data_IF_499910613159
#
_entry.id   IF_499910613159
#
_cell.length_a   1.000
_cell.length_b   1.000
_cell.length_c   1.000
_cell.angle_alpha   90.00
_cell.angle_beta   90.00
_cell.angle_gamma   90.00
#
_symmetry.space_group_name_H-M   'P 1'
#
loop_
_entity.id
_entity.type
_entity.pdbx_description
1 polymer ?
#
# COMPACT_ATOMS: atom_id res chain seq x y z
N UNK A 1 28.53 33.40 50.24
CA UNK A 1 28.98 32.64 49.47
C UNK A 1 29.73 31.67 49.45
N UNK A 2 28.60 30.32 49.13
CA UNK A 2 29.18 29.32 48.12
C UNK A 2 28.10 28.52 48.35
N UNK A 3 27.11 28.36 47.00
CA UNK A 3 26.47 27.37 46.71
C UNK A 3 26.97 26.04 46.48
N UNK A 4 26.47 24.90 47.45
CA UNK A 4 26.23 23.64 46.79
C UNK A 4 25.20 23.10 46.48
N UNK A 5 25.11 22.70 45.28
CA UNK A 5 23.94 21.63 44.51
C UNK A 5 22.73 21.29 45.53
N UNK A 6 21.57 21.10 44.38
CA UNK A 6 20.35 20.16 44.84
C UNK A 6 20.72 18.50 44.22
N UNK A 7 20.72 17.29 45.17
CA UNK A 7 21.07 16.30 44.61
C UNK A 7 19.93 15.79 43.78
N UNK A 8 20.69 15.74 42.00
CA UNK A 8 19.39 15.20 41.36
C UNK A 8 18.97 14.02 41.82
N UNK A 9 17.43 13.56 41.58
CA UNK A 9 16.38 12.56 41.95
C UNK A 9 16.93 11.55 40.62
N UNK A 10 17.59 10.63 40.18
CA UNK A 10 17.41 9.82 39.35
C UNK A 10 16.68 8.80 39.46
N UNK A 11 15.60 8.86 39.01
CA UNK A 11 14.15 7.49 38.98
C UNK A 11 12.86 8.59 38.61
N UNK A 12 12.66 9.32 38.09
CA UNK A 12 10.99 9.73 37.45
C UNK A 12 10.91 8.52 36.27
N UNK A 13 10.00 8.19 35.81
CA UNK A 13 9.59 7.06 34.50
C UNK A 13 9.87 8.26 33.63
N UNK A 14 10.84 7.93 32.70
CA UNK A 14 10.85 8.52 31.47
C UNK A 14 9.56 8.50 30.54
N UNK A 15 8.42 9.25 30.81
CA UNK A 15 7.27 9.42 29.99
C UNK A 15 7.94 9.18 28.35
N UNK A 16 8.21 8.29 27.75
CA UNK A 16 8.82 7.87 26.34
C UNK A 16 7.05 7.40 26.66
N UNK A 17 6.56 8.36 25.42
CA UNK A 17 5.07 7.47 25.38
C UNK A 17 3.73 8.06 25.00
N UNK A 18 3.41 8.77 23.65
CA UNK A 18 2.29 9.34 23.21
C UNK A 18 2.13 10.42 22.41
N UNK A 19 2.84 10.38 21.19
CA UNK A 19 2.80 10.75 19.83
C UNK A 19 0.97 10.11 19.98
N UNK A 20 0.13 11.00 19.51
CA UNK A 20 -1.26 9.97 19.32
C UNK A 20 -1.63 9.96 17.40
N UNK A 21 -0.18 8.62 17.47
CA UNK A 21 -0.14 7.61 16.06
C UNK A 21 -1.42 7.01 16.18
N UNK A 22 -2.56 7.69 16.59
CA UNK A 22 -3.62 6.65 16.74
C UNK A 22 -4.12 6.26 15.03
N UNK A 23 -3.38 5.95 13.68
CA UNK A 23 -3.05 5.80 12.98
C UNK A 23 -2.71 4.51 12.68
N UNK A 24 -2.93 3.57 13.98
CA UNK A 24 -1.94 1.98 14.18
C UNK A 24 -2.09 1.55 12.76
N UNK A 25 -1.10 1.26 12.33
CA UNK A 25 -0.52 0.20 11.33
C UNK A 25 -1.98 -0.81 10.87
N UNK A 26 -2.30 -1.37 11.94
CA UNK A 26 -3.86 -2.34 12.04
C UNK A 26 -4.72 -2.06 11.63
N UNK A 27 -5.14 -0.48 11.78
CA UNK A 27 -6.65 0.14 10.85
C UNK A 27 -6.08 -0.05 9.89
N UNK A 28 -5.36 0.81 8.68
CA UNK A 28 -4.56 0.70 7.41
C UNK A 28 -4.81 -0.73 6.93
N UNK A 29 -4.61 -1.83 7.27
CA UNK A 29 -4.62 -2.92 6.73
C UNK A 29 -5.87 -3.34 6.67
N UNK A 30 -6.97 -3.05 8.17
CA UNK A 30 -8.58 -3.33 8.09
C UNK A 30 -9.08 -2.60 7.29
N UNK A 31 -8.74 -1.10 6.90
CA UNK A 31 -10.11 -0.68 6.44
C UNK A 31 -9.08 -0.56 4.36
N UNK A 32 -8.13 -0.87 4.42
CA UNK A 32 -7.13 -1.31 2.78
C UNK A 32 -7.31 -2.89 3.19
N UNK A 33 -8.55 -3.06 2.84
CA UNK A 33 -9.36 -4.40 2.33
C UNK A 33 -8.50 -4.57 0.70
N UNK A 34 -7.78 -5.28 0.26
CA UNK A 34 -7.62 -4.82 -0.76
C UNK A 34 -8.51 -6.18 -1.33
N UNK A 35 -8.44 -5.11 -2.75
CA UNK A 35 -9.82 -5.88 -3.69
C UNK A 35 -9.79 -7.56 -4.05
N UNK A 36 -10.12 -8.35 -2.96
CA UNK A 36 -10.23 -10.06 -3.22
C UNK A 36 -10.84 -10.36 -4.68
N UNK A 37 -9.52 -10.10 -5.69
CA UNK A 37 -9.87 -10.89 -6.80
C UNK A 37 -10.51 -12.12 -7.24
N UNK A 38 -11.51 -13.03 -7.36
CA UNK A 38 -11.88 -14.36 -7.65
C UNK A 38 -11.25 -15.02 -8.71
N UNK A 39 -10.66 -15.94 -8.83
CA UNK A 39 -10.37 -16.38 -10.13
C UNK A 39 -11.56 -16.78 -11.48
N UNK A 40 -11.32 -16.37 -12.55
CA UNK A 40 -12.48 -16.03 -13.75
C UNK A 40 -13.05 -14.83 -13.65
N UNK A 41 -13.40 -13.92 -12.69
CA UNK A 41 -13.87 -12.72 -12.34
C UNK A 41 -13.46 -11.67 -13.27
N UNK A 42 -14.17 -10.97 -13.79
CA UNK A 42 -14.02 -9.73 -15.49
C UNK A 42 -13.93 -8.72 -14.52
N UNK A 43 -12.53 -8.08 -14.45
CA UNK A 43 -11.98 -7.04 -14.10
C UNK A 43 -12.02 -5.62 -14.54
N UNK A 44 -12.02 -4.56 -14.32
CA UNK A 44 -11.87 -3.30 -14.96
C UNK A 44 -10.28 -2.55 -14.32
N UNK A 45 -9.35 -2.81 -15.68
CA UNK A 45 -8.15 -2.31 -15.42
C UNK A 45 -7.80 -0.80 -16.36
N UNK A 46 -7.19 -0.32 -15.86
CA UNK A 46 -6.23 1.14 -16.74
C UNK A 46 -5.16 0.34 -17.09
N UNK A 47 -5.14 0.90 -18.71
CA UNK A 47 -3.62 0.52 -19.49
C UNK A 47 -3.05 2.01 -18.61
N UNK A 48 -1.79 1.72 -18.75
CA UNK A 48 -0.78 2.35 -17.57
C UNK A 48 0.75 2.69 -18.52
N UNK A 49 0.69 1.59 -19.66
CA UNK A 49 1.85 1.84 -20.22
C UNK A 49 1.15 0.98 -21.53
N UNK A 50 2.19 0.99 -23.17
CA UNK A 50 2.06 0.38 -24.00
C UNK A 50 3.64 0.57 -24.78
N UNK A 51 3.89 -0.86 -24.39
CA UNK A 51 5.09 -1.65 -24.92
C UNK A 51 5.70 -1.97 -26.28
N UNK A 52 6.52 -2.43 -26.88
CA UNK A 52 6.64 -2.80 -28.14
C UNK A 52 6.24 -4.24 -28.54
N UNK A 53 6.31 -4.98 -27.17
CA UNK A 53 6.07 -6.52 -26.83
C UNK A 53 4.77 -6.97 -25.87
N UNK A 54 4.41 -5.98 -24.77
CA UNK A 54 3.67 -5.85 -24.06
C UNK A 54 2.72 -4.86 -22.95
N UNK A 55 1.49 -4.65 -22.70
CA UNK A 55 0.99 -3.65 -21.98
C UNK A 55 0.86 -3.82 -21.25
N UNK A 56 0.96 -2.79 -20.08
CA UNK A 56 0.96 -2.49 -18.74
C UNK A 56 -0.77 -2.65 -18.59
N UNK A 57 -1.09 -2.87 -17.24
CA UNK A 57 -2.53 -3.29 -16.99
C UNK A 57 -2.64 -2.74 -15.06
N UNK A 58 -3.27 -1.59 -15.28
CA UNK A 58 -3.61 -1.82 -13.61
C UNK A 58 -5.11 -1.73 -12.93
N UNK A 59 -5.24 -2.69 -12.21
CA UNK A 59 -6.20 -3.12 -11.56
C UNK A 59 -6.55 -2.88 -10.34
N UNK A 60 -6.19 -1.78 -9.91
CA UNK A 60 -5.68 -1.53 -8.60
C UNK A 60 -5.55 -2.21 -7.46
N UNK A 61 -4.53 -3.06 -7.18
CA UNK A 61 -4.06 -4.24 -6.68
C UNK A 61 -2.50 -3.73 -6.44
N UNK A 62 -1.82 -4.58 -5.95
CA UNK A 62 -0.39 -4.78 -5.58
C UNK A 62 0.78 -4.75 -6.92
N UNK A 63 0.45 -4.95 -7.80
CA UNK A 63 1.28 -5.20 -9.12
C UNK A 63 0.61 -4.93 -10.17
N UNK A 64 0.96 -3.84 -11.13
CA UNK A 64 0.57 -4.13 -12.69
C UNK A 64 0.32 -5.60 -13.55
N UNK A 65 -0.74 -5.72 -14.21
CA UNK A 65 -0.48 -7.18 -14.90
C UNK A 65 -0.09 -6.78 -16.38
N UNK A 66 1.15 -7.71 -17.07
CA UNK A 66 1.16 -7.50 -18.34
C UNK A 66 0.69 -8.80 -19.00
N UNK A 67 0.38 -7.87 -20.50
CA UNK A 67 0.07 -9.06 -21.42
C UNK A 67 0.31 -8.26 -22.94
N UNK A 68 0.70 -9.51 -23.12
CA UNK A 68 1.13 -9.28 -24.78
C UNK A 68 0.53 -8.62 -25.64
N UNK A 69 1.10 -8.14 -26.08
CA UNK A 69 0.35 -7.28 -27.34
C UNK A 69 -0.72 -7.94 -28.54
N UNK A 70 -0.40 -9.60 -28.05
CA UNK A 70 -0.76 -9.98 -29.71
C UNK A 70 -2.08 -10.24 -29.32
N UNK A 71 -2.43 -10.32 -27.74
CA UNK A 71 -3.67 -10.59 -27.21
C UNK A 71 -5.14 -9.45 -27.49
N UNK A 72 -4.42 -8.26 -27.50
CA UNK A 72 -4.91 -7.10 -27.96
C UNK A 72 -5.11 -7.34 -29.54
N UNK A 73 -4.62 -8.58 -30.09
CA UNK A 73 -5.11 -8.31 -31.98
C UNK A 73 -7.11 -8.93 -31.81
N UNK A 74 -7.83 -8.43 -32.63
CA UNK A 74 -9.16 -8.48 -32.88
C UNK A 74 -9.02 -10.16 -32.90
N UNK A 75 -9.53 -10.35 -31.87
CA UNK A 75 -10.17 -11.96 -31.74
C UNK A 75 -11.65 -11.46 -31.91
N UNK A 76 -12.30 -10.52 -33.07
CA UNK A 76 -13.62 -10.08 -33.38
C UNK A 76 -14.24 -11.56 -33.64
N UNK A 77 -14.69 -12.60 -33.04
CA UNK A 77 -15.91 -13.17 -33.68
C UNK A 77 -16.63 -13.17 -32.15
N UNK A 78 -17.28 -12.48 -31.71
CA UNK A 78 -18.31 -12.55 -30.55
C UNK A 78 -19.66 -13.42 -31.29
N UNK A 79 -20.04 -14.50 -30.96
CA UNK A 79 -21.11 -15.82 -31.30
C UNK A 79 -21.86 -14.39 -31.53
#
# INVERSE_FOLDING_TARGET
MKMDEPRGNLGGPREEGGEPAGERMEDWFREGTTSEFEEGEVVRGRVVHVGTGEVLVDVGYKSEGAIPIEEFQRHGALP
#
